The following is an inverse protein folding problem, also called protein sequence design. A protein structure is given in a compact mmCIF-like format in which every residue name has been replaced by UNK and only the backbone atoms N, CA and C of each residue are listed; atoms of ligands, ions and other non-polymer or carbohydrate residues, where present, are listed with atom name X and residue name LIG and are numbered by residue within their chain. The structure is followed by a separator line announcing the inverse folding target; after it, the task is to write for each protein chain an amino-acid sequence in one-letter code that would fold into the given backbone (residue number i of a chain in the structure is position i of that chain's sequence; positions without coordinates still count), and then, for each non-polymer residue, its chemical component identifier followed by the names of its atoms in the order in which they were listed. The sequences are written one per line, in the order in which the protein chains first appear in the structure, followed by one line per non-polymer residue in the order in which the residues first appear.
data_IF_976062689389
#
_entry.id   IF_976062689389
#
_cell.length_a   1.000
_cell.length_b   1.000
_cell.length_c   1.000
_cell.angle_alpha   90.00
_cell.angle_beta   90.00
_cell.angle_gamma   90.00
#
_symmetry.space_group_name_H-M   'P 1'
#
loop_
_entity.id
_entity.type
_entity.pdbx_description
1 polymer ?
2 polymer ?
#
# COMPACT_ATOMS: atom_id res chain seq x y z
N UNK A 24 21.24 3.17 -0.82
CA UNK A 24 19.92 2.50 -0.87
C UNK A 24 19.17 2.92 -2.14
N UNK A 25 18.39 2.01 -2.69
CA UNK A 25 17.62 2.28 -3.90
C UNK A 25 16.15 2.00 -3.67
N UNK A 26 15.29 2.86 -4.21
CA UNK A 26 13.86 2.70 -4.05
C UNK A 26 13.30 1.91 -5.22
N UNK A 27 12.86 0.70 -4.94
CA UNK A 27 12.32 -0.16 -5.96
C UNK A 27 11.02 0.42 -6.48
N UNK A 28 10.23 1.01 -5.59
CA UNK A 28 8.95 1.60 -6.00
C UNK A 28 8.64 2.79 -5.12
N UNK A 29 7.73 3.63 -5.57
CA UNK A 29 7.33 4.81 -4.80
C UNK A 29 6.17 5.53 -5.46
N UNK A 30 5.08 5.68 -4.72
CA UNK A 30 3.92 6.37 -5.23
C UNK A 30 3.08 6.94 -4.09
N UNK A 31 2.32 7.99 -4.39
CA UNK A 31 1.49 8.63 -3.38
C UNK A 31 0.31 7.73 -3.01
N UNK A 32 0.22 7.38 -1.74
CA UNK A 32 -0.88 6.55 -1.26
C UNK A 32 -1.10 6.75 0.22
N UNK A 33 -2.35 6.74 0.63
CA UNK A 33 -2.68 6.90 2.04
C UNK A 33 -3.09 5.56 2.64
N UNK A 34 -2.90 5.42 3.94
CA UNK A 34 -3.24 4.18 4.63
C UNK A 34 -4.66 4.21 5.16
N UNK A 35 -5.14 3.06 5.61
CA UNK A 35 -6.50 2.95 6.13
C UNK A 35 -6.51 2.14 7.42
N UNK A 36 -7.67 2.05 8.07
CA UNK A 36 -7.80 1.29 9.30
C UNK A 36 -9.00 0.36 9.23
N UNK A 37 -8.74 -0.94 9.24
CA UNK A 37 -9.82 -1.91 9.19
C UNK A 37 -10.06 -2.50 10.58
N UNK A 38 -11.26 -2.26 11.10
CA UNK A 38 -11.60 -2.78 12.41
C UNK A 38 -12.89 -3.60 12.33
N UNK A 39 -12.81 -4.85 12.79
CA UNK A 39 -13.96 -5.74 12.76
C UNK A 39 -14.30 -6.13 11.32
N UNK A 40 -15.12 -5.30 10.68
CA UNK A 40 -15.52 -5.55 9.30
C UNK A 40 -15.75 -4.23 8.56
N UNK A 41 -15.16 -3.14 9.06
CA UNK A 41 -15.31 -1.84 8.44
C UNK A 41 -13.94 -1.24 8.13
N UNK A 42 -13.79 -0.73 6.92
CA UNK A 42 -12.53 -0.13 6.52
C UNK A 42 -12.68 1.39 6.47
N UNK A 43 -11.87 2.09 7.25
CA UNK A 43 -11.92 3.54 7.26
C UNK A 43 -10.59 4.13 6.78
N UNK A 44 -10.58 4.90 5.72
CA UNK A 44 -9.33 5.49 5.18
C UNK A 44 -8.76 6.60 6.07
N UNK A 45 -7.44 6.71 6.09
CA UNK A 45 -6.77 7.72 6.89
C UNK A 45 -6.48 8.94 6.02
N UNK A 46 -6.85 10.11 6.52
CA UNK A 46 -6.64 11.35 5.79
C UNK A 46 -5.15 11.72 5.74
N UNK A 47 -4.36 11.05 6.57
CA UNK A 47 -2.91 11.32 6.62
C UNK A 47 -2.23 10.71 5.40
N UNK A 48 -2.56 11.25 4.24
CA UNK A 48 -1.99 10.79 2.99
C UNK A 48 -0.48 10.63 3.10
N UNK A 49 0.07 9.53 2.57
CA UNK A 49 1.50 9.31 2.63
C UNK A 49 2.05 8.86 1.28
N UNK A 50 3.13 8.11 1.34
CA UNK A 50 3.77 7.61 0.14
C UNK A 50 4.24 6.18 0.38
N UNK A 51 3.79 5.28 -0.47
CA UNK A 51 4.17 3.89 -0.33
C UNK A 51 5.34 3.60 -1.24
N UNK A 52 6.52 3.43 -0.64
CA UNK A 52 7.70 3.15 -1.45
C UNK A 52 8.43 1.93 -0.91
N UNK A 53 9.17 1.27 -1.79
CA UNK A 53 9.93 0.09 -1.46
C UNK A 53 11.41 0.34 -1.67
N UNK A 54 12.23 -0.11 -0.73
CA UNK A 54 13.68 0.09 -0.82
C UNK A 54 14.43 -1.17 -0.41
N UNK A 55 15.42 -1.56 -1.21
CA UNK A 55 16.21 -2.74 -0.91
C UNK A 55 17.54 -2.33 -0.31
N UNK A 56 17.84 -2.91 0.85
CA UNK A 56 19.07 -2.61 1.53
C UNK A 56 20.21 -3.47 1.03
N UNK A 57 21.42 -3.15 1.48
CA UNK A 57 22.59 -3.91 1.07
C UNK A 57 22.47 -5.34 1.57
N UNK A 58 21.49 -5.58 2.44
CA UNK A 58 21.28 -6.92 2.99
C UNK A 58 20.37 -7.73 2.06
N UNK A 59 19.95 -7.12 0.95
CA UNK A 59 19.07 -7.79 0.00
C UNK A 59 17.69 -7.99 0.59
N UNK A 60 17.38 -7.21 1.61
CA UNK A 60 16.09 -7.28 2.26
C UNK A 60 15.25 -6.12 1.79
N UNK A 61 14.08 -6.44 1.27
CA UNK A 61 13.19 -5.43 0.76
C UNK A 61 12.48 -4.75 1.92
N UNK A 62 12.54 -3.43 1.93
CA UNK A 62 11.92 -2.65 2.99
C UNK A 62 10.62 -2.01 2.53
N UNK A 63 9.54 -2.31 3.23
CA UNK A 63 8.24 -1.73 2.89
C UNK A 63 7.97 -0.59 3.85
N UNK A 64 8.08 0.63 3.35
CA UNK A 64 7.88 1.79 4.20
C UNK A 64 6.77 2.71 3.69
N UNK A 65 6.09 3.35 4.64
CA UNK A 65 5.02 4.30 4.33
C UNK A 65 5.31 5.62 5.03
N UNK A 66 5.61 6.62 4.22
CA UNK A 66 5.93 7.94 4.74
C UNK A 66 4.74 8.88 4.62
N UNK A 67 4.39 9.51 5.71
CA UNK A 67 3.27 10.44 5.72
C UNK A 67 3.67 11.71 4.96
N UNK A 68 2.77 12.18 4.11
CA UNK A 68 3.04 13.40 3.34
C UNK A 68 2.88 14.64 4.21
N UNK A 69 2.20 14.48 5.34
CA UNK A 69 1.98 15.58 6.24
C UNK A 69 3.29 16.16 6.75
N UNK A 70 4.20 15.28 7.15
CA UNK A 70 5.49 15.72 7.66
C UNK A 70 6.61 15.21 6.76
N UNK A 71 6.28 14.25 5.90
CA UNK A 71 7.26 13.68 4.99
C UNK A 71 8.21 12.74 5.73
N UNK A 72 7.78 12.26 6.89
CA UNK A 72 8.59 11.35 7.69
C UNK A 72 8.11 9.91 7.52
N UNK A 73 9.04 8.97 7.57
CA UNK A 73 8.68 7.57 7.43
C UNK A 73 8.01 7.08 8.71
N UNK A 74 6.71 6.86 8.64
CA UNK A 74 5.94 6.40 9.80
C UNK A 74 5.95 4.89 9.88
N UNK A 75 6.13 4.22 8.75
CA UNK A 75 6.15 2.77 8.73
C UNK A 75 7.41 2.25 8.06
N UNK A 76 7.96 1.16 8.60
CA UNK A 76 9.17 0.55 8.07
C UNK A 76 9.30 -0.91 8.48
N UNK A 77 9.05 -1.81 7.54
CA UNK A 77 9.14 -3.24 7.82
C UNK A 77 9.62 -4.00 6.60
N UNK A 78 10.55 -4.92 6.83
CA UNK A 78 11.10 -5.72 5.76
C UNK A 78 10.10 -6.78 5.34
N UNK A 79 9.92 -6.93 4.04
CA UNK A 79 8.98 -7.92 3.54
C UNK A 79 9.73 -9.03 2.81
N UNK A 80 9.59 -10.24 3.33
CA UNK A 80 10.26 -11.40 2.74
C UNK A 80 9.52 -11.84 1.48
N UNK A 81 10.17 -12.61 0.63
CA UNK A 81 9.55 -13.10 -0.63
C UNK A 81 8.26 -13.87 -0.36
N UNK A 82 7.21 -13.49 -1.08
CA UNK A 82 5.92 -14.14 -0.92
C UNK A 82 5.37 -13.96 0.50
N UNK A 83 5.99 -13.07 1.27
CA UNK A 83 5.54 -12.79 2.63
C UNK A 83 4.17 -12.18 2.61
N UNK A 84 3.91 -11.33 1.63
CA UNK A 84 2.62 -10.68 1.53
C UNK A 84 2.26 -10.47 0.07
N UNK A 85 0.97 -10.23 -0.17
CA UNK A 85 0.47 -10.02 -1.52
C UNK A 85 -0.22 -8.67 -1.65
N UNK A 86 0.13 -7.94 -2.69
CA UNK A 86 -0.46 -6.63 -2.95
C UNK A 86 -1.52 -6.80 -4.03
N UNK A 87 -2.78 -6.50 -3.68
CA UNK A 87 -3.88 -6.67 -4.62
C UNK A 87 -4.91 -5.55 -4.45
N UNK A 88 -5.83 -5.45 -5.41
CA UNK A 88 -6.86 -4.43 -5.35
C UNK A 88 -8.15 -4.99 -4.75
N UNK A 89 -8.91 -4.16 -4.06
CA UNK A 89 -10.16 -4.60 -3.46
C UNK A 89 -11.35 -3.93 -4.13
N UNK A 90 -11.87 -4.52 -5.19
CA UNK A 90 -13.04 -3.95 -5.92
C UNK A 90 -14.36 -4.22 -5.20
N UNK A 91 -14.45 -3.72 -3.97
CA UNK A 91 -15.67 -3.89 -3.18
C UNK A 91 -16.35 -2.56 -2.95
N UNK A 92 -15.55 -1.52 -2.71
CA UNK A 92 -16.11 -0.19 -2.48
C UNK A 92 -15.77 0.73 -3.66
N UNK A 93 -16.71 0.94 -4.57
CA UNK A 93 -16.47 1.83 -5.76
C UNK A 93 -16.42 3.30 -5.35
N UNK A 94 -15.38 4.00 -5.81
CA UNK A 94 -15.20 5.42 -5.50
C UNK A 94 -13.81 5.88 -5.89
N UNK A 95 -12.83 4.99 -5.70
CA UNK A 95 -11.44 5.32 -6.03
C UNK A 95 -10.56 4.07 -6.07
N UNK A 96 -9.26 4.28 -6.15
CA UNK A 96 -8.33 3.15 -6.19
C UNK A 96 -7.98 2.69 -4.78
N UNK A 97 -8.41 1.48 -4.45
CA UNK A 97 -8.14 0.93 -3.12
C UNK A 97 -7.42 -0.42 -3.22
N UNK A 98 -6.29 -0.52 -2.54
CA UNK A 98 -5.50 -1.75 -2.55
C UNK A 98 -5.36 -2.30 -1.14
N UNK A 99 -5.08 -3.60 -1.03
CA UNK A 99 -4.92 -4.21 0.28
C UNK A 99 -3.68 -5.09 0.30
N UNK A 100 -2.91 -5.01 1.38
CA UNK A 100 -1.71 -5.81 1.50
C UNK A 100 -2.00 -6.94 2.48
N UNK A 101 -1.88 -8.18 2.01
CA UNK A 101 -2.16 -9.32 2.88
C UNK A 101 -0.88 -10.09 3.13
N UNK A 102 -0.57 -10.34 4.39
CA UNK A 102 0.63 -11.07 4.71
C UNK A 102 0.36 -12.57 4.69
N UNK A 103 0.90 -13.23 3.68
CA UNK A 103 0.71 -14.66 3.54
C UNK A 103 1.32 -15.39 4.73
N UNK A 104 2.42 -14.85 5.23
CA UNK A 104 3.11 -15.47 6.36
C UNK A 104 2.27 -15.39 7.63
N UNK A 105 1.35 -14.42 7.68
CA UNK A 105 0.50 -14.24 8.85
C UNK A 105 -0.96 -14.09 8.43
N UNK A 106 -1.76 -13.49 9.31
CA UNK A 106 -3.17 -13.28 9.02
C UNK A 106 -3.52 -11.79 9.12
N UNK A 107 -2.50 -10.94 9.05
CA UNK A 107 -2.71 -9.51 9.14
C UNK A 107 -2.69 -8.88 7.76
N UNK A 108 -3.57 -7.92 7.53
CA UNK A 108 -3.65 -7.25 6.25
C UNK A 108 -3.88 -5.75 6.43
N UNK A 109 -3.42 -4.98 5.44
CA UNK A 109 -3.56 -3.53 5.49
C UNK A 109 -4.28 -3.01 4.24
N UNK A 110 -4.83 -1.81 4.34
CA UNK A 110 -5.54 -1.23 3.20
C UNK A 110 -4.96 0.16 2.87
N UNK A 111 -4.86 0.46 1.58
CA UNK A 111 -4.32 1.73 1.13
C UNK A 111 -5.12 2.28 -0.05
N UNK A 112 -5.02 3.57 -0.25
CA UNK A 112 -5.70 4.20 -1.37
C UNK A 112 -4.73 5.11 -2.13
N UNK A 113 -4.77 5.02 -3.46
CA UNK A 113 -3.88 5.81 -4.28
C UNK A 113 -4.30 7.27 -4.32
N UNK A 114 -3.32 8.15 -4.31
CA UNK A 114 -3.58 9.58 -4.37
C UNK A 114 -3.24 10.12 -5.75
N UNK A 115 -2.79 9.25 -6.65
CA UNK A 115 -2.44 9.71 -7.98
C UNK A 115 -3.70 10.04 -8.79
N UNK A 116 -3.78 11.22 -9.39
CA UNK A 116 -4.98 11.61 -10.20
C UNK A 116 -5.31 10.59 -11.28
N UNK A 117 -4.28 10.03 -11.89
CA UNK A 117 -4.47 9.05 -12.96
C UNK A 117 -3.97 7.68 -12.52
N UNK A 118 -4.67 6.64 -12.97
CA UNK A 118 -4.28 5.28 -12.62
C UNK A 118 -3.34 4.68 -13.66
N UNK A 119 -2.96 5.50 -14.64
CA UNK A 119 -2.08 5.05 -15.69
C UNK A 119 -0.76 4.56 -15.10
N UNK A 120 -0.47 5.01 -13.88
CA UNK A 120 0.76 4.61 -13.21
C UNK A 120 0.46 3.78 -11.97
N UNK A 121 -0.78 3.89 -11.49
CA UNK A 121 -1.19 3.14 -10.30
C UNK A 121 -1.09 1.65 -10.56
N UNK A 122 -1.49 1.23 -11.75
CA UNK A 122 -1.43 -0.18 -12.09
C UNK A 122 0.00 -0.70 -12.10
N UNK A 123 0.89 0.11 -12.65
CA UNK A 123 2.30 -0.26 -12.72
C UNK A 123 2.90 -0.33 -11.33
N UNK A 124 2.53 0.63 -10.49
CA UNK A 124 3.04 0.69 -9.13
C UNK A 124 2.57 -0.54 -8.38
N UNK A 125 1.32 -0.90 -8.64
CA UNK A 125 0.73 -2.06 -8.01
C UNK A 125 1.51 -3.31 -8.40
N UNK A 126 1.82 -3.41 -9.69
CA UNK A 126 2.55 -4.57 -10.19
C UNK A 126 3.97 -4.59 -9.63
N UNK A 127 4.59 -3.41 -9.59
CA UNK A 127 5.95 -3.30 -9.06
C UNK A 127 5.98 -3.71 -7.60
N UNK A 128 4.99 -3.29 -6.84
CA UNK A 128 4.94 -3.65 -5.44
C UNK A 128 4.94 -5.17 -5.29
N UNK A 129 4.13 -5.84 -6.09
CA UNK A 129 4.06 -7.29 -6.03
C UNK A 129 5.36 -7.89 -6.52
N UNK A 130 6.04 -7.19 -7.39
CA UNK A 130 7.29 -7.69 -7.92
C UNK A 130 8.41 -7.52 -6.92
N UNK A 131 8.37 -6.47 -6.14
CA UNK A 131 9.42 -6.24 -5.18
C UNK A 131 9.18 -7.03 -3.91
N UNK A 132 7.93 -7.35 -3.64
CA UNK A 132 7.61 -8.11 -2.43
C UNK A 132 7.54 -9.61 -2.72
N UNK A 133 7.47 -9.99 -4.00
CA UNK A 133 7.41 -11.40 -4.34
C UNK A 133 8.55 -11.77 -5.27
N UNK A 134 9.17 -10.76 -5.87
CA UNK A 134 10.28 -11.01 -6.77
C UNK A 134 11.40 -10.02 -6.55
N UNK A 135 12.03 -10.11 -5.42
CA UNK A 135 13.15 -9.20 -5.05
C UNK A 135 14.40 -9.41 -5.91
N UNK A 136 15.19 -8.37 -6.11
CA UNK A 136 16.43 -8.46 -6.93
C UNK A 136 17.31 -9.64 -6.52
N UNK B 5 -7.21 19.38 -8.09
CA UNK B 5 -6.12 18.69 -8.84
C UNK B 5 -5.99 17.26 -8.35
N UNK B 6 -5.52 17.11 -7.12
CA UNK B 6 -5.35 15.77 -6.56
C UNK B 6 -6.71 15.13 -6.23
N UNK B 7 -6.79 13.82 -6.24
CA UNK B 7 -8.06 13.09 -5.95
C UNK B 7 -8.39 13.09 -4.46
N UNK B 8 -9.68 13.18 -4.15
CA UNK B 8 -10.12 13.18 -2.76
C UNK B 8 -10.03 11.77 -2.16
N UNK B 9 -9.89 11.66 -0.87
CA UNK B 9 -9.80 10.33 -0.20
C UNK B 9 -11.13 9.58 -0.23
N UNK B 10 -11.09 8.26 -0.17
CA UNK B 10 -12.31 7.40 -0.18
C UNK B 10 -13.11 7.49 1.12
N UNK B 11 -14.34 7.01 1.09
CA UNK B 11 -15.19 7.04 2.27
C UNK B 11 -15.22 5.66 2.94
N UNK B 12 -15.53 5.60 4.21
CA UNK B 12 -15.60 4.31 4.97
C UNK B 12 -16.62 3.35 4.36
N UNK B 13 -16.31 2.06 4.40
CA UNK B 13 -17.21 1.04 3.85
C UNK B 13 -17.01 -0.29 4.55
N UNK B 14 -17.96 -1.19 4.40
CA UNK B 14 -17.88 -2.51 5.03
C UNK B 14 -17.09 -3.47 4.14
N UNK B 15 -16.20 -4.25 4.76
CA UNK B 15 -15.40 -5.21 4.01
C UNK B 15 -15.63 -6.60 4.58
N UNK B 16 -16.01 -7.52 3.70
CA UNK B 16 -16.26 -8.88 4.13
C UNK B 16 -15.62 -9.85 3.15
N UNK B 17 -14.87 -10.79 3.67
CA UNK B 17 -14.20 -11.75 2.80
C UNK B 17 -15.22 -12.68 2.16
N UNK B 18 -15.80 -12.21 1.05
CA UNK B 18 -16.80 -13.00 0.33
C UNK B 18 -16.14 -13.96 -0.65
#
# INVERSE_FOLDING_TARGET
GPGSMTTSGALFPSLVPGSRGASNKYLVEFRAGKMSLKGTTVTPDKRKGLVYIQQTDDSLIHFCWKDRTSGNVEDDLIIFPDDCEFKRVPQCPSGRVYVLKFKAGSKRLFFWMQEPKTDQDEEHCRKVNEYLNNPPMPGALGASGSSGHELSAL
GPGSQEPEPPEPFEYIDD
#
